data_IF_822489142018
#
_entry.id   IF_822489142018
#
_cell.length_a   1.000
_cell.length_b   1.000
_cell.length_c   1.000
_cell.angle_alpha   90.00
_cell.angle_beta   90.00
_cell.angle_gamma   90.00
#
_symmetry.space_group_name_H-M   'P 1'
#
loop_
_entity.id
_entity.type
_entity.pdbx_description
1 polymer ?
#
# COMPACT_ATOMS: atom_id res chain seq x y z
N UNK A 1 -31.98 -21.72 -36.42
CA UNK A 1 -31.39 -20.90 -35.55
C UNK A 1 -30.92 -22.20 -34.78
N UNK A 2 -31.00 -23.36 -33.80
CA UNK A 2 -30.27 -24.59 -33.36
C UNK A 2 -30.00 -25.31 -34.18
N UNK A 3 -30.54 -25.72 -35.16
CA UNK A 3 -29.40 -26.78 -36.33
C UNK A 3 -28.36 -26.12 -37.03
N UNK A 4 -28.52 -24.90 -36.90
CA UNK A 4 -27.25 -23.67 -38.12
C UNK A 4 -26.31 -24.18 -37.14
N UNK A 5 -26.07 -23.37 -35.72
CA UNK A 5 -25.00 -23.83 -34.90
C UNK A 5 -24.31 -24.84 -34.23
N UNK A 6 -25.02 -25.93 -34.78
CA UNK A 6 -24.71 -27.67 -34.24
C UNK A 6 -24.16 -28.02 -36.17
N UNK A 7 -24.55 -27.67 -37.18
CA UNK A 7 -24.00 -27.70 -38.45
C UNK A 7 -22.49 -26.88 -38.72
N UNK A 8 -22.40 -25.76 -38.35
CA UNK A 8 -20.94 -24.83 -37.92
C UNK A 8 -19.96 -25.02 -36.59
N UNK A 9 -20.70 -25.85 -35.62
CA UNK A 9 -19.22 -26.64 -34.98
C UNK A 9 -18.44 -28.01 -35.18
N UNK A 10 -19.85 -28.51 -35.68
CA UNK A 10 -19.09 -29.77 -36.19
C UNK A 10 -17.96 -29.45 -37.38
N UNK A 11 -18.40 -28.32 -38.23
CA UNK A 11 -17.10 -27.50 -39.98
C UNK A 11 -15.82 -27.20 -38.83
N UNK A 12 -16.13 -27.29 -37.54
CA UNK A 12 -14.85 -26.14 -37.10
C UNK A 12 -14.13 -27.44 -35.99
N UNK A 13 -14.65 -28.66 -35.69
CA UNK A 13 -13.97 -29.71 -34.67
C UNK A 13 -13.51 -28.99 -33.53
N UNK A 14 -15.20 -28.27 -33.08
CA UNK A 14 -14.87 -27.70 -31.49
C UNK A 14 -15.99 -28.53 -31.02
N UNK A 15 -15.06 -29.21 -29.73
CA UNK A 15 -15.62 -29.68 -28.42
C UNK A 15 -16.65 -29.14 -27.62
N UNK A 16 -17.46 -29.07 -27.27
CA UNK A 16 -18.31 -28.38 -26.81
C UNK A 16 -17.46 -28.35 -25.26
N UNK A 17 -17.49 -27.27 -25.18
CA UNK A 17 -16.49 -26.74 -23.86
C UNK A 17 -18.24 -26.64 -22.66
N UNK A 18 -17.15 -28.03 -21.63
CA UNK A 18 -17.94 -28.08 -20.64
C UNK A 18 -17.75 -26.80 -19.84
N UNK A 19 -18.99 -26.22 -19.69
CA UNK A 19 -19.28 -25.45 -19.11
C UNK A 19 -18.51 -25.33 -17.31
N UNK A 20 -18.61 -26.66 -16.93
CA UNK A 20 -18.02 -26.84 -15.31
C UNK A 20 -16.32 -26.84 -15.51
N UNK A 21 -15.51 -26.66 -16.90
CA UNK A 21 -14.05 -26.92 -16.75
C UNK A 21 -13.89 -25.20 -16.40
N UNK A 22 -14.69 -24.50 -17.07
CA UNK A 22 -14.42 -22.84 -16.58
C UNK A 22 -14.92 -22.25 -15.46
N UNK A 23 -15.61 -23.07 -14.34
CA UNK A 23 -15.88 -22.47 -13.29
C UNK A 23 -14.77 -23.16 -12.05
N UNK A 24 -13.50 -24.03 -12.52
CA UNK A 24 -12.71 -24.50 -11.72
C UNK A 24 -11.23 -23.43 -12.27
N UNK A 25 -11.40 -22.55 -12.89
CA UNK A 25 -9.66 -21.66 -13.14
C UNK A 25 -10.09 -20.30 -11.65
N UNK A 26 -9.30 -21.39 -10.56
CA UNK A 26 -9.36 -21.34 -9.48
C UNK A 26 -9.46 -19.32 -9.19
N UNK A 27 -9.94 -19.30 -8.31
CA UNK A 27 -9.86 -17.92 -7.62
C UNK A 27 -8.18 -17.98 -7.04
N UNK A 28 -7.04 -17.26 -7.33
CA UNK A 28 -5.84 -17.43 -7.08
C UNK A 28 -6.34 -17.59 -5.13
N UNK A 29 -5.78 -18.62 -4.74
CA UNK A 29 -5.87 -19.14 -3.72
C UNK A 29 -4.82 -18.36 -2.92
N UNK A 30 -5.34 -17.11 -2.44
CA UNK A 30 -4.25 -16.36 -1.61
C UNK A 30 -3.21 -17.35 -0.53
N UNK A 31 -1.80 -16.80 -1.15
CA UNK A 31 -1.23 -17.59 0.41
C UNK A 31 -1.97 -16.80 1.47
N UNK A 32 -1.70 -17.96 2.41
CA UNK A 32 -1.99 -17.80 4.35
C UNK A 32 -0.28 -16.94 4.21
N UNK A 33 -0.94 -15.69 4.63
CA UNK A 33 0.38 -15.00 4.98
C UNK A 33 -0.37 -14.32 6.27
N UNK A 34 1.13 -13.88 7.54
CA UNK A 34 0.90 -13.37 8.51
C UNK A 34 1.68 -11.92 8.44
N UNK A 35 0.77 -10.83 8.93
CA UNK A 35 1.46 -9.82 8.86
C UNK A 35 1.64 -9.06 10.58
N UNK A 36 2.42 -8.83 10.46
CA UNK A 36 2.61 -8.11 11.33
C UNK A 36 2.73 -6.36 11.73
N UNK A 37 2.08 -5.39 12.00
CA UNK A 37 2.35 -4.06 11.95
C UNK A 37 2.39 -3.53 13.31
N UNK A 38 3.56 -2.92 13.50
CA UNK A 38 3.69 -2.33 14.89
C UNK A 38 3.74 -0.45 14.67
N UNK A 39 3.26 0.33 15.09
CA UNK A 39 2.75 1.62 14.87
C UNK A 39 3.18 2.41 16.23
N UNK A 40 4.18 2.83 15.69
CA UNK A 40 4.59 4.16 17.09
C UNK A 40 4.44 6.00 16.63
N UNK A 41 3.88 6.37 17.38
CA UNK A 41 3.79 7.54 17.68
C UNK A 41 4.48 8.99 18.52
N UNK A 42 4.93 9.73 18.67
CA UNK A 42 5.24 10.62 19.32
C UNK A 42 5.84 12.14 19.08
N UNK A 43 4.79 13.01 19.71
CA UNK A 43 4.67 14.09 19.72
C UNK A 43 5.69 15.21 20.35
N UNK A 44 6.89 15.27 19.63
CA UNK A 44 8.23 15.94 20.30
C UNK A 44 7.43 17.74 20.55
N UNK A 45 7.09 17.81 21.75
CA UNK A 45 6.31 19.28 22.25
C UNK A 45 5.56 19.76 20.70
N UNK A 46 4.71 20.84 20.86
CA UNK A 46 4.31 21.73 20.04
C UNK A 46 4.59 21.22 17.86
N UNK A 47 5.60 21.42 17.63
CA UNK A 47 6.44 21.42 16.67
C UNK A 47 6.49 20.33 15.62
N UNK A 48 6.69 19.15 15.80
CA UNK A 48 7.57 17.36 15.52
C UNK A 48 6.65 16.61 16.06
N UNK A 49 5.95 16.19 14.85
CA UNK A 49 4.77 14.88 15.28
C UNK A 49 5.87 13.91 14.68
N UNK A 50 6.01 13.31 15.21
CA UNK A 50 6.66 11.94 14.75
C UNK A 50 6.23 10.71 14.47
N UNK A 51 5.91 9.47 13.58
CA UNK A 51 5.38 8.43 13.34
C UNK A 51 6.04 7.86 12.48
N UNK A 52 6.30 6.35 13.21
CA UNK A 52 6.89 5.50 12.48
C UNK A 52 5.96 4.13 12.09
N UNK A 53 6.06 3.91 11.38
CA UNK A 53 4.75 2.14 10.65
C UNK A 53 5.89 1.29 10.87
N UNK A 54 6.36 0.48 11.62
CA UNK A 54 7.46 -0.80 11.41
C UNK A 54 6.22 -2.28 10.55
N UNK A 55 6.55 -3.14 9.67
CA UNK A 55 5.66 -3.87 9.02
C UNK A 55 6.72 -5.02 8.77
N UNK A 56 6.07 -6.27 8.76
CA UNK A 56 6.69 -7.61 8.63
C UNK A 56 5.71 -8.42 7.92
N UNK A 57 5.50 -9.35 7.35
CA UNK A 57 5.41 -9.83 6.56
C UNK A 57 5.95 -11.32 5.86
N UNK A 58 5.24 -12.23 5.94
CA UNK A 58 5.51 -13.41 5.96
C UNK A 58 4.71 -14.48 5.31
N UNK A 59 4.30 -14.80 3.93
CA UNK A 59 3.67 -15.90 3.38
C UNK A 59 4.20 -17.69 4.03
N UNK A 60 3.12 -18.19 3.92
CA UNK A 60 3.08 -19.79 4.43
C UNK A 60 3.05 -20.36 3.04
N UNK A 61 2.50 -19.64 2.18
CA UNK A 61 2.06 -20.60 1.03
C UNK A 61 3.66 -20.26 -0.43
N UNK A 62 3.04 -21.30 -1.21
CA UNK A 62 3.91 -21.16 -2.64
C UNK A 62 5.39 -20.60 -2.25
N UNK A 63 5.64 -19.21 -2.81
CA UNK A 63 7.26 -18.72 -2.99
C UNK A 63 7.31 -18.46 -2.01
N UNK A 64 6.80 -18.29 0.02
CA UNK A 64 7.28 -18.26 1.27
C UNK A 64 8.13 -16.87 0.73
N UNK A 65 7.53 -15.61 0.65
CA UNK A 65 8.14 -14.16 0.43
C UNK A 65 8.19 -13.92 1.84
N UNK A 66 9.26 -13.24 2.08
CA UNK A 66 9.29 -12.29 3.39
C UNK A 66 9.39 -11.04 3.04
N UNK A 67 8.55 -9.83 3.37
CA UNK A 67 8.85 -9.03 3.33
C UNK A 67 8.84 -8.23 4.43
N UNK A 68 9.78 -7.53 4.81
CA UNK A 68 9.96 -6.23 6.09
C UNK A 68 10.32 -5.15 5.44
N UNK A 69 10.28 -4.08 6.64
CA UNK A 69 10.53 -2.66 6.12
C UNK A 69 9.68 -2.02 7.62
N UNK A 70 9.94 -0.56 7.47
CA UNK A 70 9.79 0.57 7.80
C UNK A 70 9.43 1.58 7.87
N UNK A 71 8.10 2.65 7.38
CA UNK A 71 8.14 4.02 6.97
C UNK A 71 8.04 4.52 8.53
N UNK A 72 9.01 5.86 8.38
CA UNK A 72 8.70 6.89 9.19
C UNK A 72 8.19 8.33 8.23
N UNK A 73 7.76 9.06 9.42
CA UNK A 73 6.85 10.43 8.84
C UNK A 73 7.33 11.23 10.09
N UNK A 74 8.32 12.24 9.87
CA UNK A 74 8.46 12.90 10.49
C UNK A 74 7.59 14.50 9.85
N UNK A 75 6.49 14.95 11.17
CA UNK A 75 5.30 16.64 10.13
C UNK A 75 5.70 17.61 11.38
N UNK A 76 5.57 18.56 10.36
CA UNK A 76 5.73 20.34 11.08
C UNK A 76 4.28 20.70 11.22
N UNK A 77 3.41 21.36 11.91
CA UNK A 77 2.35 22.32 11.65
C UNK A 77 2.95 23.58 10.84
N UNK A 78 2.70 24.09 9.80
CA UNK A 78 3.31 25.19 9.67
C UNK A 78 2.32 26.40 9.77
N UNK A 79 1.32 25.68 9.83
CA UNK A 79 -0.23 27.02 10.04
C UNK A 79 -0.60 26.80 11.22
N UNK A 80 -0.23 26.98 12.75
CA UNK A 80 -0.68 27.05 13.79
C UNK A 80 -1.91 27.81 14.06
N UNK A 81 -2.51 28.21 13.36
CA UNK A 81 -3.86 28.90 13.70
C UNK A 81 -5.02 27.25 14.01
N UNK A 82 -4.85 26.57 12.96
CA UNK A 82 -5.89 25.56 12.77
C UNK A 82 -5.44 23.93 12.85
N UNK A 83 -3.83 23.99 12.57
CA UNK A 83 -3.28 22.31 12.46
C UNK A 83 -3.26 22.31 10.95
N UNK A 84 -4.00 22.92 10.21
CA UNK A 84 -4.67 22.92 8.38
C UNK A 84 -3.85 22.52 7.61
N UNK A 85 -2.40 22.96 7.77
CA UNK A 85 -1.19 22.59 6.98
C UNK A 85 0.20 22.01 7.88
N UNK A 86 0.66 20.64 7.46
CA UNK A 86 1.64 20.31 8.08
C UNK A 86 2.59 19.97 6.80
N UNK A 87 3.82 19.60 7.22
CA UNK A 87 4.41 19.52 5.64
C UNK A 87 5.62 18.71 6.87
N UNK A 88 6.01 17.77 6.08
CA UNK A 88 7.74 17.14 6.74
C UNK A 88 8.33 16.41 5.81
N UNK A 89 8.94 15.17 5.93
CA UNK A 89 9.75 14.50 5.48
C UNK A 89 8.91 12.77 5.79
N UNK A 90 8.97 12.14 4.51
CA UNK A 90 8.18 10.69 4.86
C UNK A 90 9.54 9.79 4.27
N UNK A 91 10.09 8.91 5.01
CA UNK A 91 10.73 7.81 4.42
C UNK A 91 10.10 6.64 4.31
N UNK A 92 10.73 5.33 3.59
CA UNK A 92 10.44 4.49 3.42
C UNK A 92 11.57 3.08 3.00
N UNK A 93 11.60 1.97 3.99
CA UNK A 93 12.69 1.42 3.66
C UNK A 93 11.68 0.41 3.01
N UNK A 94 11.69 -1.04 2.61
CA UNK A 94 10.99 -2.07 2.15
C UNK A 94 12.29 -3.03 1.76
N UNK A 95 12.33 -4.44 2.39
CA UNK A 95 13.19 -5.28 1.81
C UNK A 95 12.16 -6.16 1.97
N UNK A 96 11.97 -6.66 0.77
CA UNK A 96 11.30 -8.28 0.28
C UNK A 96 12.43 -8.78 -0.64
N UNK A 97 11.98 -10.35 -0.02
CA UNK A 97 13.00 -11.67 -0.29
C UNK A 97 12.22 -12.83 -0.51
N UNK A 98 12.16 -13.55 -1.92
CA UNK A 98 11.91 -14.51 -2.18
C UNK A 98 12.14 -15.64 -1.90
N UNK A 99 11.96 -17.29 -2.51
CA UNK A 99 12.84 -18.35 -2.30
C UNK A 99 13.58 -18.64 -3.32
N UNK A 100 13.47 -18.01 -4.91
CA UNK A 100 14.38 -17.58 -5.35
C UNK A 100 15.40 -16.84 -5.48
N UNK A 101 14.86 -15.68 -4.80
CA UNK A 101 16.16 -14.94 -4.58
C UNK A 101 16.56 -14.42 -3.13
N UNK A 102 16.80 -15.01 -2.56
CA UNK A 102 17.05 -15.02 -1.08
C UNK A 102 19.03 -15.22 -1.30
N UNK A 103 19.51 -14.93 -2.36
CA UNK A 103 21.00 -14.45 -2.75
C UNK A 103 20.47 -13.19 -2.90
N UNK A 104 19.33 -12.32 -3.42
CA UNK A 104 19.43 -11.24 -4.05
C UNK A 104 17.73 -10.28 -3.89
N UNK A 105 18.32 -9.91 -2.31
CA UNK A 105 16.53 -9.39 -2.00
C UNK A 105 16.64 -8.19 -2.64
N UNK A 106 15.45 -7.42 -2.99
CA UNK A 106 15.26 -6.33 -3.14
C UNK A 106 15.41 -5.53 -2.33
N UNK A 107 16.29 -4.39 -2.48
CA UNK A 107 16.08 -3.03 -1.27
C UNK A 107 15.67 -1.73 -1.50
N UNK A 108 14.39 -1.33 -1.21
CA UNK A 108 13.72 -0.73 -1.92
C UNK A 108 13.88 0.72 -0.94
N UNK A 109 14.31 1.72 -1.01
CA UNK A 109 14.40 2.37 -0.08
C UNK A 109 14.19 3.94 -0.76
N UNK A 110 12.96 4.83 -0.64
CA UNK A 110 12.39 5.75 -0.76
C UNK A 110 12.58 6.81 0.21
N UNK A 111 12.68 7.98 -0.29
CA UNK A 111 12.29 9.41 0.34
C UNK A 111 12.32 10.53 0.04
N UNK A 112 11.71 11.51 0.27
CA UNK A 112 10.86 12.77 -0.29
C UNK A 112 9.87 13.71 0.59
N UNK A 113 9.52 14.78 0.66
CA UNK A 113 8.35 15.21 1.36
C UNK A 113 7.31 15.19 1.49
N UNK A 114 6.67 15.17 2.48
CA UNK A 114 4.89 15.20 2.47
C UNK A 114 4.51 16.43 2.98
N UNK A 115 2.91 16.64 2.65
CA UNK A 115 2.26 17.79 2.62
C UNK A 115 0.97 17.42 2.95
N UNK A 116 0.41 17.37 4.65
CA UNK A 116 -0.40 17.13 4.83
C UNK A 116 -1.60 18.20 4.88
N UNK A 117 -2.70 18.63 4.31
CA UNK A 117 -3.58 19.24 4.44
C UNK A 117 -4.91 18.92 4.61
N UNK A 118 -5.21 19.90 5.82
CA UNK A 118 -7.20 19.79 6.15
C UNK A 118 -7.71 20.87 5.29
N UNK A 119 -8.22 20.65 4.42
CA UNK A 119 -9.70 22.25 3.81
C UNK A 119 -10.79 22.44 4.32
N UNK A 120 -11.16 21.26 5.39
CA UNK A 120 -12.37 21.91 5.90
C UNK A 120 -12.13 21.21 7.06
N UNK A 121 -13.05 20.72 8.24
CA UNK A 121 -12.67 20.01 9.37
C UNK A 121 -13.32 18.60 9.25
N UNK A 122 -13.81 18.08 8.64
CA UNK A 122 -14.01 16.33 7.63
C UNK A 122 -13.23 16.25 6.97
N UNK A 123 -12.32 16.71 6.31
CA UNK A 123 -11.43 16.44 4.89
C UNK A 123 -10.24 16.99 5.05
N UNK A 124 -9.27 15.84 4.33
CA UNK A 124 -8.01 15.53 4.69
C UNK A 124 -7.59 15.00 3.54
N UNK A 125 -6.37 15.59 3.04
CA UNK A 125 -5.47 15.63 1.43
C UNK A 125 -4.13 15.31 1.84
N UNK A 126 -3.71 14.28 1.89
CA UNK A 126 -2.17 14.20 2.15
C UNK A 126 -0.98 13.61 0.89
N UNK A 127 -0.29 14.94 0.58
CA UNK A 127 0.58 13.99 -1.01
C UNK A 127 1.94 13.99 -0.03
N UNK A 128 2.54 12.77 -0.47
CA UNK A 128 3.88 12.42 -0.28
C UNK A 128 4.59 12.02 -1.60
N UNK A 129 5.29 12.62 -2.34
CA UNK A 129 5.96 12.42 -3.63
C UNK A 129 7.43 11.87 -3.00
N UNK A 130 7.80 10.72 -2.98
CA UNK A 130 8.89 9.85 -2.16
C UNK A 130 9.93 9.82 -3.78
N UNK A 131 11.13 10.14 -3.97
CA UNK A 131 12.14 9.50 -4.54
C UNK A 131 12.77 8.26 -4.50
N UNK A 132 13.35 7.32 -5.18
CA UNK A 132 13.93 6.28 -4.76
C UNK A 132 15.52 6.81 -4.91
N UNK A 133 16.21 6.23 -3.49
CA UNK A 133 17.89 6.46 -3.27
C UNK A 133 18.18 4.70 -4.14
N UNK A 134 17.83 3.73 -4.09
CA UNK A 134 18.45 2.69 -4.60
C UNK A 134 18.26 1.83 -5.93
N UNK A 135 18.90 1.43 -6.10
CA UNK A 135 18.70 0.61 -8.23
C UNK A 135 17.29 -0.23 -8.08
N UNK A 136 16.97 -0.85 -7.25
CA UNK A 136 15.70 -1.56 -6.82
C UNK A 136 14.07 -0.62 -6.60
N UNK A 137 14.35 0.82 -6.30
CA UNK A 137 13.45 1.50 -5.79
C UNK A 137 13.13 2.07 -6.89
N UNK A 138 11.40 2.75 -7.29
CA UNK A 138 11.01 3.33 -7.96
C UNK A 138 12.06 4.68 -8.21
N UNK A 139 11.80 5.43 -9.49
CA UNK A 139 12.51 6.31 -9.41
C UNK A 139 11.73 7.82 -8.88
N UNK A 140 10.24 7.77 -8.84
CA UNK A 140 9.71 8.66 -8.38
C UNK A 140 8.16 8.07 -7.88
N UNK A 141 7.70 7.74 -6.43
CA UNK A 141 6.80 7.49 -6.21
C UNK A 141 6.04 8.46 -5.45
N UNK A 142 3.90 9.16 -6.15
CA UNK A 142 3.49 10.15 -5.62
C UNK A 142 2.29 9.05 -4.92
N UNK A 143 2.39 8.76 -3.36
CA UNK A 143 0.69 8.82 -2.70
C UNK A 143 0.19 10.18 -2.67
N UNK A 144 -1.08 9.83 -2.91
CA UNK A 144 -1.94 11.04 -2.49
C UNK A 144 -3.32 10.52 -1.99
N UNK A 145 -3.50 10.61 -0.78
CA UNK A 145 -4.11 10.23 -0.06
C UNK A 145 -5.71 11.03 0.62
N UNK A 146 -7.00 10.77 -0.18
CA UNK A 146 -7.94 11.61 0.31
C UNK A 146 -9.09 10.91 1.55
N UNK A 147 -9.13 11.65 2.68
CA UNK A 147 -9.71 10.64 3.82
C UNK A 147 -11.14 12.08 4.07
N UNK A 148 -12.31 11.87 4.38
CA UNK A 148 -13.37 12.39 5.13
C UNK A 148 -13.49 11.38 6.39
N UNK A 149 -13.64 12.04 7.11
CA UNK A 149 -14.13 11.80 8.62
C UNK A 149 -15.72 12.25 8.74
N UNK A 150 -16.20 11.46 9.13
CA UNK A 150 -17.59 10.90 9.33
C UNK A 150 -17.91 11.08 10.90
N UNK A 151 -18.21 11.73 11.46
CA UNK A 151 -18.89 12.03 13.17
C UNK A 151 -18.72 13.37 13.74
N UNK A 152 -18.86 13.53 14.72
CA UNK A 152 -18.28 15.05 15.63
C UNK A 152 -17.38 14.74 16.30
N UNK A 153 -16.12 15.00 15.54
CA UNK A 153 -14.94 15.31 16.20
C UNK A 153 -14.16 14.37 16.78
N UNK A 154 -12.82 14.52 16.55
CA UNK A 154 -11.10 14.33 17.28
C UNK A 154 -10.98 12.84 16.42
N UNK A 155 -9.59 13.95 15.49
CA UNK A 155 -8.66 12.87 15.47
C UNK A 155 -7.64 12.75 16.96
N UNK A 156 -7.67 11.32 17.20
CA UNK A 156 -7.29 10.64 18.24
C UNK A 156 -6.35 9.98 18.35
N UNK A 157 -5.76 9.47 16.69
CA UNK A 157 -4.87 8.21 16.76
C UNK A 157 -3.38 8.45 16.04
N UNK A 158 -2.78 8.12 16.66
CA UNK A 158 -1.18 7.72 15.87
C UNK A 158 -1.44 7.90 14.36
N UNK A 159 -1.05 8.79 13.60
CA UNK A 159 -0.71 8.58 12.15
C UNK A 159 0.07 7.94 11.47
N UNK A 160 -0.50 6.58 10.91
CA UNK A 160 0.69 6.14 10.15
C UNK A 160 1.08 6.99 8.58
N UNK A 161 2.55 7.31 8.55
CA UNK A 161 3.03 7.20 7.18
C UNK A 161 1.91 7.25 6.33
N UNK A 162 1.60 8.07 5.07
CA UNK A 162 0.83 8.35 3.88
C UNK A 162 1.17 6.38 2.81
N UNK A 163 2.77 6.22 2.82
CA UNK A 163 2.64 5.20 1.96
C UNK A 163 2.83 3.81 2.64
N UNK A 164 2.21 3.47 3.69
CA UNK A 164 1.72 2.59 4.25
C UNK A 164 0.36 2.60 4.49
N UNK A 165 -0.93 3.56 4.71
CA UNK A 165 -1.69 3.47 4.58
C UNK A 165 -3.18 2.59 3.76
N UNK A 166 -2.25 2.58 2.18
CA UNK A 166 -2.80 1.83 1.50
C UNK A 166 -2.71 0.59 0.72
N UNK A 167 -1.87 -0.28 2.16
CA UNK A 167 -0.76 -1.43 2.02
C UNK A 167 -1.96 -2.71 2.55
#
# INVERSE_FOLDING_TARGET
>A
MAEEELARSARLNLEPLDEEQMQEEGKPKMPDAYEFRLLLAEDFGERVEWAMNWFFEQEIGFDRGREWGFAQSAVIPIWLEHERLKTGVEMQYRNFTDKDTRADPLHSFVVGPTIAWKPTHNTRVDVSPLFGCTDDSPRAQVFVVFSILFGPGGETGAEAPASTRNR
#
